data_IF_794688220507
#
_entry.id   IF_794688220507
#
_cell.length_a   1.000
_cell.length_b   1.000
_cell.length_c   1.000
_cell.angle_alpha   90.00
_cell.angle_beta   90.00
_cell.angle_gamma   90.00
#
_symmetry.space_group_name_H-M   'P 1'
#
loop_
_entity.id
_entity.type
_entity.pdbx_description
1 polymer ?
#
# COMPACT_ATOMS: atom_id res chain seq x y z
N UNK A 1 29.34 21.06 -49.13
CA UNK A 1 30.18 20.21 -47.64
C UNK A 1 28.81 20.13 -46.98
N UNK A 2 28.09 18.58 -47.03
CA UNK A 2 27.52 18.40 -46.40
C UNK A 2 26.76 16.48 -45.92
N UNK A 3 27.91 16.50 -44.72
CA UNK A 3 28.07 14.94 -45.02
C UNK A 3 27.38 14.79 -42.73
N UNK A 4 26.64 13.97 -42.75
CA UNK A 4 25.49 13.72 -41.52
C UNK A 4 26.40 12.75 -40.50
N UNK A 5 26.99 13.23 -39.55
CA UNK A 5 27.22 13.00 -38.72
C UNK A 5 26.53 11.27 -38.15
N UNK A 6 27.13 10.17 -38.54
CA UNK A 6 26.31 8.55 -38.09
C UNK A 6 26.94 9.08 -36.21
N UNK A 7 26.76 7.64 -35.91
CA UNK A 7 26.24 7.04 -34.11
C UNK A 7 25.42 7.34 -33.85
N UNK A 8 24.39 6.42 -32.94
CA UNK A 8 24.64 5.23 -32.54
C UNK A 8 24.19 4.25 -31.22
N UNK A 9 23.57 3.38 -31.06
CA UNK A 9 23.21 2.94 -29.95
C UNK A 9 21.83 3.41 -29.30
N UNK A 10 21.23 2.55 -29.50
CA UNK A 10 19.85 2.50 -29.22
C UNK A 10 20.19 1.32 -28.21
N UNK A 11 20.20 1.49 -26.64
CA UNK A 11 19.72 0.28 -25.47
C UNK A 11 19.25 1.43 -24.21
N UNK A 12 17.57 1.30 -24.50
CA UNK A 12 17.04 -0.22 -23.54
C UNK A 12 17.02 0.01 -22.58
N UNK A 13 16.10 -0.34 -21.54
CA UNK A 13 15.33 -0.53 -20.52
C UNK A 13 15.34 0.87 -19.47
N UNK A 14 14.12 1.36 -19.61
CA UNK A 14 13.33 1.20 -18.44
C UNK A 14 12.88 0.54 -17.56
N UNK A 15 13.97 0.72 -16.26
CA UNK A 15 13.51 -0.19 -15.17
C UNK A 15 12.23 0.71 -14.44
N UNK A 16 10.99 0.82 -14.97
CA UNK A 16 9.77 0.89 -14.35
C UNK A 16 9.30 -0.03 -13.26
N UNK A 17 10.47 0.16 -12.28
CA UNK A 17 9.74 -0.03 -10.70
C UNK A 17 8.77 0.83 -10.43
N UNK A 18 7.38 0.64 -10.61
CA UNK A 18 5.88 0.07 -9.70
C UNK A 18 6.09 1.75 -8.65
N UNK A 19 5.90 2.46 -9.41
CA UNK A 19 5.23 3.85 -9.14
C UNK A 19 4.01 3.74 -8.84
N UNK A 20 3.75 2.66 -7.52
CA UNK A 20 1.83 2.41 -7.36
C UNK A 20 1.95 3.87 -7.14
N UNK A 21 1.26 4.96 -7.71
CA UNK A 21 0.52 6.03 -7.31
C UNK A 21 -1.00 5.64 -7.58
N UNK A 22 -0.79 4.88 -6.23
CA UNK A 22 -2.39 4.32 -6.04
C UNK A 22 -3.33 5.19 -5.11
N UNK A 23 -3.39 6.67 -5.79
CA UNK A 23 -4.20 7.32 -5.46
C UNK A 23 -5.26 6.86 -4.17
N UNK A 24 -5.04 7.64 -3.14
CA UNK A 24 -5.27 6.49 -2.06
C UNK A 24 -7.05 6.91 -2.34
N UNK A 25 -7.64 6.18 -2.46
CA UNK A 25 -9.24 6.51 -2.10
C UNK A 25 -9.64 6.95 -0.95
N UNK A 26 -9.71 7.71 -0.75
CA UNK A 26 -10.81 8.95 0.60
C UNK A 26 -12.04 7.88 1.01
N UNK A 27 -11.58 6.62 1.12
CA UNK A 27 -12.24 5.45 1.67
C UNK A 27 -12.45 5.48 3.15
N UNK A 28 -13.80 6.33 3.63
CA UNK A 28 -14.41 6.20 4.84
C UNK A 28 -14.17 4.53 5.12
N UNK A 29 -13.02 4.04 5.68
CA UNK A 29 -13.02 2.81 5.81
C UNK A 29 -13.13 2.50 6.80
N UNK A 30 -13.72 1.90 7.68
CA UNK A 30 -14.15 1.75 9.10
C UNK A 30 -14.18 0.05 9.14
N UNK A 31 -12.66 0.24 9.73
CA UNK A 31 -12.49 -1.24 10.24
C UNK A 31 -13.11 -1.91 11.63
N UNK A 32 -13.37 -3.13 11.63
CA UNK A 32 -14.11 -3.58 12.63
C UNK A 32 -12.88 -4.55 13.26
N UNK A 33 -12.97 -4.98 14.29
CA UNK A 33 -12.39 -5.97 14.72
C UNK A 33 -12.79 -7.32 14.69
N UNK A 34 -11.61 -8.44 14.37
CA UNK A 34 -11.84 -9.63 13.46
C UNK A 34 -12.09 -9.33 11.78
N UNK A 35 -11.77 -8.31 11.21
CA UNK A 35 -12.09 -8.27 9.59
C UNK A 35 -10.38 -8.44 9.15
N UNK A 36 -10.83 -9.28 8.04
CA UNK A 36 -9.26 -9.75 7.69
C UNK A 36 -9.16 -8.60 6.64
N UNK A 37 -7.70 -7.82 6.74
CA UNK A 37 -6.81 -7.25 5.60
C UNK A 37 -5.87 -7.93 5.47
N UNK A 38 -5.33 -7.19 4.09
CA UNK A 38 -3.78 -7.09 4.03
C UNK A 38 -3.00 -5.69 3.44
N UNK A 39 -1.61 -5.69 4.28
CA UNK A 39 -1.12 -4.52 4.34
C UNK A 39 0.52 -4.66 3.41
N UNK A 40 0.48 -4.07 2.63
CA UNK A 40 1.77 -3.98 1.39
C UNK A 40 3.02 -4.75 1.83
N UNK A 41 3.47 -4.29 3.21
CA UNK A 41 4.89 -4.96 3.90
C UNK A 41 4.77 -5.89 4.35
N UNK A 42 3.36 -5.93 4.93
CA UNK A 42 3.29 -6.76 6.30
C UNK A 42 2.56 -8.47 6.02
N UNK A 43 1.83 -7.93 4.61
CA UNK A 43 0.84 -9.60 4.81
C UNK A 43 -0.62 -9.18 4.96
N UNK A 44 -0.83 -10.13 5.43
CA UNK A 44 -2.51 -10.52 5.69
C UNK A 44 -2.43 -10.29 6.97
N UNK A 45 -3.56 -10.27 7.61
CA UNK A 45 -3.80 -9.93 8.68
C UNK A 45 -5.13 -9.94 9.47
N UNK A 46 -5.27 -9.55 10.41
CA UNK A 46 -6.68 -9.51 11.59
C UNK A 46 -6.73 -8.50 12.13
N UNK A 47 -7.83 -7.70 12.39
CA UNK A 47 -7.88 -6.38 12.85
C UNK A 47 -8.28 -7.30 14.29
N UNK A 48 -7.38 -6.43 15.17
CA UNK A 48 -7.46 -7.11 16.92
C UNK A 48 -8.51 -5.83 17.22
N UNK A 49 -8.61 -4.53 17.14
CA UNK A 49 -9.28 -3.30 17.53
C UNK A 49 -9.17 -2.39 16.91
N UNK A 50 -9.81 -1.37 17.03
CA UNK A 50 -10.19 -0.14 16.58
C UNK A 50 -10.04 0.92 17.47
N UNK A 51 -9.61 2.27 17.94
CA UNK A 51 -9.41 3.02 18.70
C UNK A 51 -9.50 4.54 17.80
N UNK A 52 -10.72 5.25 18.48
CA UNK A 52 -10.33 6.79 17.67
C UNK A 52 -11.43 7.41 16.87
N UNK A 53 -11.43 7.63 16.52
CA UNK A 53 -12.64 8.38 15.49
C UNK A 53 -12.06 8.96 13.89
N UNK A 54 -13.01 8.44 13.03
CA UNK A 54 -12.57 8.51 11.81
C UNK A 54 -10.89 9.03 11.31
N UNK A 55 -10.74 9.98 11.10
CA UNK A 55 -9.65 10.10 10.25
C UNK A 55 -8.44 9.99 11.22
N UNK A 56 -8.28 9.75 12.68
CA UNK A 56 -7.69 9.64 13.89
C UNK A 56 -7.87 8.28 14.24
N UNK A 57 -8.45 7.52 13.20
CA UNK A 57 -8.47 6.00 14.04
C UNK A 57 -7.62 5.07 13.84
N UNK A 58 -6.71 4.50 14.73
CA UNK A 58 -5.84 3.90 15.25
C UNK A 58 -6.44 2.14 15.24
N UNK A 59 -5.74 1.57 14.21
CA UNK A 59 -6.38 0.21 13.86
C UNK A 59 -5.37 -1.11 14.22
N UNK A 60 -5.41 -1.47 15.35
CA UNK A 60 -4.35 -2.82 15.86
C UNK A 60 -4.62 -3.94 14.99
N UNK A 61 -3.48 -4.74 14.51
CA UNK A 61 -3.71 -5.65 13.19
C UNK A 61 -2.88 -6.80 13.51
N UNK A 62 -2.84 -7.60 14.15
CA UNK A 62 -2.08 -9.49 14.05
C UNK A 62 -2.12 -9.67 12.67
N UNK A 63 -0.67 -9.59 12.11
CA UNK A 63 -0.62 -9.79 10.82
C UNK A 63 -0.12 -11.50 11.29
N UNK A 64 -0.46 -12.34 10.38
CA UNK A 64 0.09 -13.61 10.26
C UNK A 64 1.28 -14.15 10.28
N UNK A 65 2.13 -13.07 10.23
CA UNK A 65 4.15 -13.31 10.16
C UNK A 65 4.04 -13.33 11.32
N UNK A 66 3.01 -13.11 13.15
CA UNK A 66 3.17 -13.15 14.08
C UNK A 66 3.92 -11.53 14.72
N UNK A 67 3.33 -10.68 14.10
CA UNK A 67 3.91 -9.15 14.23
C UNK A 67 2.73 -8.55 14.67
N UNK A 68 2.36 -7.87 15.90
CA UNK A 68 1.25 -6.92 15.79
C UNK A 68 1.47 -5.49 15.46
N UNK A 69 1.46 -4.58 15.05
CA UNK A 69 0.65 -3.23 14.88
C UNK A 69 0.02 -2.64 14.77
N UNK A 70 0.42 -1.23 15.33
CA UNK A 70 -1.12 0.14 15.33
C UNK A 70 -0.75 0.60 14.42
N UNK A 71 -1.55 1.24 13.37
CA UNK A 71 -1.48 2.04 12.09
C UNK A 71 -2.96 3.15 12.47
N UNK A 72 -2.42 4.09 11.78
CA UNK A 72 -3.36 5.20 11.16
C UNK A 72 -4.10 4.82 10.20
N UNK A 73 -5.50 4.61 10.76
CA UNK A 73 -6.24 4.07 9.79
C UNK A 73 -6.77 4.29 8.03
N UNK A 74 -6.09 6.15 8.24
CA UNK A 74 -6.17 7.13 6.93
C UNK A 74 -5.18 7.43 6.30
N UNK A 75 -3.78 6.58 6.83
CA UNK A 75 -2.89 6.74 6.78
C UNK A 75 -1.86 5.25 5.96
N UNK A 76 -2.26 4.11 6.64
CA UNK A 76 -1.96 3.40 5.93
C UNK A 76 -2.69 2.26 5.34
N UNK A 77 -1.53 1.78 3.90
CA UNK A 77 -2.06 1.25 2.82
C UNK A 77 -2.26 -0.31 2.77
N UNK A 78 -3.64 -0.65 3.81
CA UNK A 78 -4.04 -1.32 3.93
C UNK A 78 -5.43 -1.65 3.07
N UNK A 79 -5.76 -2.80 2.93
CA UNK A 79 -6.84 -3.36 2.06
C UNK A 79 -7.48 -4.20 2.47
N UNK A 80 -8.59 -3.84 2.75
CA UNK A 80 -9.66 -4.94 3.10
C UNK A 80 -9.95 -6.14 2.54
N UNK A 81 -10.00 -7.08 2.44
CA UNK A 81 -10.21 -8.80 2.77
C UNK A 81 -11.86 -8.64 2.63
N UNK A 82 -12.64 -8.81 1.83
CA UNK A 82 -14.13 -9.32 1.41
C UNK A 82 -13.61 -10.82 1.67
N UNK A 83 -14.48 -11.63 2.01
CA UNK A 83 -14.21 -12.93 1.72
C UNK A 83 -16.16 -13.34 1.66
#
# INVERSE_FOLDING_TARGET
MHSLKSSGAQNAIHREQSHAETKLPEHDVVYTPGQRVRHKAFGDGTVLAVSGAAASSIVEIAFDSGTNKKFAAAFAPIEILNN
#
